data_IF_113515826301
#
_entry.id   IF_113515826301
#
_cell.length_a   1.000
_cell.length_b   1.000
_cell.length_c   1.000
_cell.angle_alpha   90.00
_cell.angle_beta   90.00
_cell.angle_gamma   90.00
#
_symmetry.space_group_name_H-M   'P 1'
#
loop_
_entity.id
_entity.type
_entity.pdbx_description
1 polymer ?
#
# COMPACT_ATOMS: atom_id res chain seq x y z
N UNK A 1 31.41 -3.97 3.75
CA UNK A 1 30.66 -5.97 3.67
C UNK A 1 29.37 -5.96 4.70
N UNK A 2 28.38 -5.20 4.63
CA UNK A 2 27.19 -5.11 5.01
C UNK A 2 26.35 -6.51 4.58
N UNK A 3 25.95 -6.88 6.06
CA UNK A 3 25.82 -8.81 6.07
C UNK A 3 24.47 -8.66 5.35
N UNK A 4 24.23 -8.46 4.05
CA UNK A 4 23.26 -8.26 3.46
C UNK A 4 22.13 -9.69 3.04
N UNK A 5 22.48 -10.30 3.65
CA UNK A 5 21.64 -11.79 2.85
C UNK A 5 20.81 -12.42 4.00
N UNK A 6 20.78 -11.70 5.09
CA UNK A 6 19.80 -12.58 6.43
C UNK A 6 19.53 -11.61 6.89
N UNK A 7 17.92 -11.72 6.80
CA UNK A 7 16.57 -10.69 7.55
C UNK A 7 17.15 -10.38 9.00
N UNK A 8 16.43 -9.49 9.43
CA UNK A 8 15.86 -9.27 11.07
C UNK A 8 14.75 -9.73 11.18
N UNK A 9 15.27 -10.45 12.44
CA UNK A 9 14.02 -11.39 13.05
C UNK A 9 13.20 -10.45 13.94
N UNK A 10 12.47 -9.76 13.26
CA UNK A 10 11.46 -8.31 14.37
C UNK A 10 9.94 -8.93 14.72
N UNK A 11 9.37 -8.68 16.16
CA UNK A 11 8.67 -9.31 16.11
C UNK A 11 7.79 -10.55 15.17
N UNK A 12 8.42 -11.49 15.16
CA UNK A 12 8.16 -13.08 14.52
C UNK A 12 8.10 -12.42 12.95
N UNK A 13 8.71 -11.33 12.61
CA UNK A 13 8.58 -11.16 10.88
C UNK A 13 10.30 -10.86 10.61
N UNK A 14 10.86 -11.88 9.29
CA UNK A 14 11.77 -11.43 8.73
C UNK A 14 11.58 -10.69 8.33
N UNK A 15 12.32 -8.81 8.65
CA UNK A 15 12.40 -7.48 7.87
C UNK A 15 13.60 -7.62 7.14
N UNK A 16 13.94 -7.57 5.75
CA UNK A 16 14.78 -7.72 4.85
C UNK A 16 15.55 -6.35 5.29
N UNK A 17 17.16 -6.48 5.55
CA UNK A 17 18.04 -5.13 5.65
C UNK A 17 18.10 -4.27 5.12
N UNK A 18 17.89 -4.55 3.69
CA UNK A 18 17.53 -3.59 2.58
C UNK A 18 16.58 -2.06 3.07
N UNK A 19 16.05 -2.58 4.04
CA UNK A 19 15.27 -1.31 5.07
C UNK A 19 16.21 -0.78 5.76
N UNK A 20 17.23 -0.94 6.18
CA UNK A 20 17.70 0.22 6.67
C UNK A 20 19.06 0.80 6.39
N UNK A 21 18.43 0.64 4.66
CA UNK A 21 19.42 1.26 3.89
C UNK A 21 19.27 3.16 3.60
N UNK A 22 20.29 4.02 3.92
CA UNK A 22 20.10 5.01 3.73
C UNK A 22 19.96 5.28 2.21
N UNK A 23 18.85 5.96 1.63
CA UNK A 23 19.02 6.11 0.41
C UNK A 23 18.30 7.82 0.46
N UNK A 24 18.77 8.77 -0.54
CA UNK A 24 18.50 10.41 -0.80
C UNK A 24 16.84 10.20 -0.91
N UNK A 25 15.86 9.42 -0.34
CA UNK A 25 14.52 9.65 -0.42
C UNK A 25 13.66 9.82 0.74
N UNK A 26 12.70 10.84 0.48
CA UNK A 26 11.84 11.11 1.27
C UNK A 26 10.32 10.62 0.96
N UNK A 27 9.71 10.02 1.71
CA UNK A 27 7.92 9.47 1.81
C UNK A 27 7.07 10.71 0.61
N UNK A 28 6.39 10.38 -0.45
CA UNK A 28 5.78 11.12 -1.19
C UNK A 28 5.16 11.85 -0.38
N UNK A 29 4.58 12.82 -0.95
CA UNK A 29 3.05 14.10 -0.62
C UNK A 29 2.08 13.81 -1.57
N UNK A 30 1.10 13.47 -0.52
CA UNK A 30 0.02 12.75 -1.18
C UNK A 30 -0.89 13.92 -2.19
N UNK A 31 -0.94 14.74 -1.71
CA UNK A 31 -1.34 15.99 -2.62
C UNK A 31 -0.15 16.45 -4.22
N UNK A 32 0.93 15.54 -4.34
CA UNK A 32 1.77 15.77 -5.11
C UNK A 32 1.49 14.16 -6.38
N UNK A 33 1.27 13.27 -5.71
CA UNK A 33 0.87 11.91 -6.33
C UNK A 33 -0.42 11.74 -7.05
N UNK A 34 0.67 10.84 -8.74
CA UNK A 34 -0.15 10.87 -9.45
C UNK A 34 -0.71 9.36 -9.48
N UNK A 35 -0.53 8.22 -7.92
CA UNK A 35 -1.05 7.45 -7.70
C UNK A 35 -0.80 6.32 -9.23
N UNK A 36 0.33 6.40 -9.50
CA UNK A 36 0.84 5.03 -11.06
C UNK A 36 0.82 3.23 -10.15
N UNK A 37 0.84 3.77 -8.47
CA UNK A 37 0.67 2.35 -7.84
C UNK A 37 -0.90 1.46 -8.02
N UNK A 38 -1.87 3.08 -8.71
CA UNK A 38 -3.23 1.92 -8.88
C UNK A 38 -3.90 1.62 -10.25
N UNK A 39 -2.54 1.57 -11.04
CA UNK A 39 -2.62 1.14 -12.63
C UNK A 39 -3.51 -0.01 -13.02
N UNK A 40 -3.03 -1.20 -11.77
CA UNK A 40 -3.04 -2.64 -11.66
C UNK A 40 -4.60 -3.19 -10.97
N UNK A 41 -4.81 -2.14 -10.27
CA UNK A 41 -5.60 -2.66 -8.77
C UNK A 41 -4.67 -3.03 -7.99
N UNK A 42 -5.50 -3.82 -6.62
CA UNK A 42 -5.20 -4.40 -5.64
C UNK A 42 -5.74 -5.25 -5.45
N UNK A 43 -5.46 -6.87 -4.90
CA UNK A 43 -6.10 -8.10 -4.34
C UNK A 43 -6.62 -7.58 -2.79
N UNK A 44 -7.32 -8.06 -2.11
CA UNK A 44 -7.95 -7.16 -0.97
C UNK A 44 -8.61 -8.90 -0.13
N UNK A 45 -8.21 -9.33 1.00
CA UNK A 45 -8.74 -10.03 1.80
C UNK A 45 -10.60 -9.83 2.02
N UNK A 46 -10.79 -11.07 1.45
CA UNK A 46 -12.42 -11.25 1.74
C UNK A 46 -13.03 -10.39 3.17
N UNK A 47 -12.67 -10.27 4.02
CA UNK A 47 -12.94 -8.99 5.19
C UNK A 47 -12.48 -7.75 5.21
N UNK A 48 -11.34 -7.24 4.59
CA UNK A 48 -11.46 -5.99 3.68
C UNK A 48 -12.64 -5.65 2.61
N UNK A 49 -12.58 -6.79 1.85
CA UNK A 49 -13.52 -6.49 0.94
C UNK A 49 -14.73 -6.40 1.25
N UNK A 50 -15.43 -6.90 2.78
CA UNK A 50 -16.77 -7.22 3.29
C UNK A 50 -16.84 -5.38 3.63
N UNK A 51 -15.91 -4.91 4.79
CA UNK A 51 -16.07 -3.94 5.12
C UNK A 51 -15.66 -2.64 4.06
N UNK A 52 -15.29 -2.60 2.87
CA UNK A 52 -15.46 -1.57 1.65
C UNK A 52 -17.05 -1.62 1.35
N UNK A 53 -17.59 -3.01 1.27
CA UNK A 53 -18.74 -2.91 0.88
C UNK A 53 -19.83 -2.60 1.81
N UNK A 54 -19.49 -3.16 2.98
CA UNK A 54 -19.94 -2.02 4.09
C UNK A 54 -20.40 -0.53 4.42
N UNK A 55 -19.58 -0.15 3.87
CA UNK A 55 -19.28 1.33 3.88
C UNK A 55 -19.81 2.03 2.45
N UNK A 56 -20.07 1.31 1.84
CA UNK A 56 -20.21 1.74 0.12
C UNK A 56 -20.45 2.83 0.22
N UNK A 57 -21.95 3.14 1.01
CA UNK A 57 -22.71 4.57 0.80
C UNK A 57 -21.93 5.57 1.28
N UNK A 58 -20.93 5.87 1.97
CA UNK A 58 -19.91 6.61 2.18
C UNK A 58 -18.93 6.86 1.41
N UNK A 59 -18.26 5.61 0.69
CA UNK A 59 -17.44 5.57 -0.49
C UNK A 59 -17.82 6.40 -1.75
N UNK A 60 -19.35 6.15 -2.41
CA UNK A 60 -19.92 6.34 -3.49
C UNK A 60 -19.77 8.03 -3.53
N UNK A 61 -19.94 8.98 -2.74
CA UNK A 61 -19.77 10.16 -3.04
C UNK A 61 -18.92 10.61 -3.77
N UNK A 62 -17.66 10.00 -3.52
CA UNK A 62 -16.25 10.01 -3.97
C UNK A 62 -15.88 9.44 -4.77
N UNK A 63 -16.51 8.90 -5.79
CA UNK A 63 -16.65 7.65 -6.99
C UNK A 63 -17.29 9.07 -8.24
N UNK A 64 -16.68 8.83 -9.71
CA UNK A 64 -17.58 9.34 -10.87
C UNK A 64 -18.63 8.36 -10.72
N UNK A 65 -19.77 9.36 -10.82
CA UNK A 65 -21.30 8.60 -10.78
C UNK A 65 -20.85 6.75 -11.82
N UNK A 66 -20.39 7.16 -13.09
CA UNK A 66 -20.38 4.88 -13.45
C UNK A 66 -19.31 4.15 -12.77
N UNK A 67 -18.59 4.78 -11.95
CA UNK A 67 -18.09 3.76 -10.52
C UNK A 67 -18.54 3.34 -9.68
N UNK A 68 -20.17 3.80 -9.25
CA UNK A 68 -20.92 3.98 -8.17
C UNK A 68 -21.53 3.13 -8.08
N UNK A 69 -21.67 1.93 -8.99
CA UNK A 69 -22.14 0.58 -9.11
C UNK A 69 -21.35 -0.43 -8.38
N UNK A 70 -21.48 -0.45 -6.51
CA UNK A 70 -20.51 -1.66 -5.94
C UNK A 70 -20.25 -2.81 -6.21
N UNK A 71 -21.61 -3.00 -6.87
CA UNK A 71 -21.35 -4.88 -7.78
C UNK A 71 -20.44 -5.53 -8.64
N UNK A 72 -19.88 -3.36 -9.01
CA UNK A 72 -18.58 -4.29 -9.91
C UNK A 72 -17.41 -3.52 -9.13
N UNK A 73 -17.17 -3.38 -8.25
CA UNK A 73 -16.13 -2.84 -7.19
C UNK A 73 -14.75 -4.05 -7.47
N UNK A 74 -15.25 -4.97 -7.40
CA UNK A 74 -14.24 -5.96 -7.65
C UNK A 74 -14.18 -6.82 -8.64
N UNK A 75 -13.43 -7.75 -9.25
CA UNK A 75 -13.56 -8.37 -10.82
C UNK A 75 -14.32 -10.04 -10.19
N UNK A 76 -14.34 -10.38 -9.22
CA UNK A 76 -15.53 -11.38 -9.20
C UNK A 76 -14.44 -12.44 -9.03
N UNK A 77 -13.12 -12.68 -9.52
CA UNK A 77 -12.59 -13.99 -9.18
C UNK A 77 -11.77 -13.75 -7.71
N UNK A 78 -11.72 -14.79 -7.37
CA UNK A 78 -11.12 -15.14 -5.68
C UNK A 78 -10.01 -16.57 -5.89
N UNK A 79 -8.88 -16.36 -5.00
CA UNK A 79 -8.08 -17.10 -5.68
C UNK A 79 -7.70 -17.15 -3.77
N UNK A 80 -7.36 -18.65 -3.58
CA UNK A 80 -6.82 -19.00 -2.34
C UNK A 80 -5.77 -18.50 -2.19
N UNK A 81 -5.45 -17.82 -1.30
CA UNK A 81 -3.86 -17.31 -1.13
C UNK A 81 -3.45 -17.46 0.51
N UNK A 82 -2.84 -17.78 1.00
CA UNK A 82 -2.61 -17.83 2.45
C UNK A 82 -2.07 -16.79 3.47
N UNK A 83 -1.09 -15.64 2.33
CA UNK A 83 -0.91 -14.48 3.07
C UNK A 83 -2.33 -13.54 3.20
N UNK A 84 -3.33 -14.03 2.69
CA UNK A 84 -4.84 -13.18 3.32
C UNK A 84 -4.87 -14.04 4.27
N UNK A 85 -5.84 -13.21 5.52
CA UNK A 85 -5.80 -13.46 6.86
C UNK A 85 -7.09 -14.65 6.66
N UNK A 86 -8.04 -14.47 5.45
CA UNK A 86 -9.21 -15.44 5.02
C UNK A 86 -8.63 -16.37 4.32
N UNK A 87 -7.78 -16.48 4.15
CA UNK A 87 -7.09 -17.67 3.06
C UNK A 87 -7.33 -17.51 1.67
N UNK A 88 -8.13 -16.46 1.48
CA UNK A 88 -8.54 -15.95 0.24
C UNK A 88 -8.38 -14.71 -0.71
N UNK A 89 -8.28 -14.12 -1.23
CA UNK A 89 -7.84 -12.70 -2.00
C UNK A 89 -8.93 -12.31 -3.12
N UNK A 90 -9.36 -11.88 -3.41
CA UNK A 90 -10.39 -11.29 -4.78
C UNK A 90 -9.53 -9.49 -4.91
N UNK A 91 -9.65 -9.07 -6.28
CA UNK A 91 -8.55 -8.44 -6.92
C UNK A 91 -9.83 -7.11 -7.32
N UNK A 92 -9.74 -6.28 -6.93
CA UNK A 92 -10.42 -4.37 -7.26
C UNK A 92 -11.07 -4.51 -8.54
N UNK A 93 -11.48 -4.59 -9.13
CA UNK A 93 -11.79 -4.29 -10.39
C UNK A 93 -10.80 -3.44 -11.24
N UNK A 94 -10.38 -3.26 -12.18
CA UNK A 94 -9.57 -2.30 -13.13
C UNK A 94 -10.46 -1.71 -14.03
N UNK A 95 -10.75 -0.72 -14.09
CA UNK A 95 -10.88 0.49 -15.71
C UNK A 95 -9.99 1.25 -16.50
N UNK A 96 -10.74 1.29 -17.54
CA UNK A 96 -10.64 2.28 -18.30
C UNK A 96 -10.03 3.08 -17.82
N UNK A 97 -9.27 4.13 -18.21
CA UNK A 97 -8.68 5.65 -17.80
C UNK A 97 -7.44 5.97 -18.57
N UNK A 98 -8.34 6.79 -19.66
CA UNK A 98 -7.13 7.57 -20.67
C UNK A 98 -6.40 8.73 -19.77
N UNK A 99 -7.22 9.50 -18.86
CA UNK A 99 -5.78 10.11 -18.50
C UNK A 99 -5.00 10.07 -17.38
N UNK A 100 -5.25 8.60 -16.91
CA UNK A 100 -3.91 7.86 -15.91
C UNK A 100 -2.67 7.79 -17.50
N UNK A 101 -1.53 7.77 -16.91
CA UNK A 101 -0.86 7.43 -17.35
C UNK A 101 -0.34 5.85 -18.06
N UNK A 102 -0.91 5.07 -16.96
CA UNK A 102 -0.90 3.16 -17.47
C UNK A 102 -2.75 3.02 -18.72
N UNK A 103 -3.43 3.85 -18.32
CA UNK A 103 -4.48 3.68 -19.35
C UNK A 103 -5.76 3.09 -19.25
N UNK A 104 -5.15 2.68 -17.88
CA UNK A 104 -6.16 1.86 -16.77
C UNK A 104 -6.20 1.91 -15.53
N UNK A 105 -6.68 1.89 -14.51
CA UNK A 105 -7.08 2.37 -12.83
C UNK A 105 -7.83 1.29 -11.96
N UNK A 106 -7.15 1.02 -10.90
CA UNK A 106 -8.34 0.83 -9.94
C UNK A 106 -9.42 1.29 -10.19
N UNK A 107 -10.95 0.46 -9.73
CA UNK A 107 -12.13 1.44 -9.55
C UNK A 107 -12.16 2.26 -8.35
N UNK A 108 -11.33 2.50 -7.70
CA UNK A 108 -11.16 3.42 -6.55
C UNK A 108 -10.44 4.10 -6.41
N UNK A 109 -9.54 4.80 -7.85
CA UNK A 109 -8.76 5.59 -7.87
C UNK A 109 -9.82 7.02 -8.54
N UNK A 110 -9.77 8.18 -8.31
CA UNK A 110 -10.69 9.16 -8.65
C UNK A 110 -9.93 9.80 -9.90
N UNK A 111 -9.99 10.07 -11.15
CA UNK A 111 -9.46 10.74 -12.14
C UNK A 111 -9.26 12.11 -11.53
N UNK A 112 -9.81 12.85 -11.24
CA UNK A 112 -9.74 14.34 -11.27
C UNK A 112 -8.58 14.87 -10.45
N UNK A 113 -8.57 14.18 -9.34
CA UNK A 113 -7.69 14.63 -8.63
C UNK A 113 -6.63 13.06 -7.95
N UNK A 114 -6.60 12.10 -8.46
CA UNK A 114 -5.61 10.81 -8.59
C UNK A 114 -5.75 10.37 -6.94
N UNK A 115 -7.09 10.61 -5.82
CA UNK A 115 -6.97 10.20 -4.77
C UNK A 115 -7.65 9.09 -4.81
N UNK A 116 -7.52 7.89 -3.74
CA UNK A 116 -8.06 6.99 -3.46
C UNK A 116 -9.52 7.67 -2.89
N UNK A 117 -10.56 6.78 -3.56
CA UNK A 117 -12.12 7.00 -2.64
C UNK A 117 -11.83 6.46 -1.64
N UNK A 118 -11.16 5.05 -1.21
CA UNK A 118 -11.33 4.47 -0.31
C UNK A 118 -10.68 5.58 1.11
N UNK A 119 -9.78 5.80 0.79
CA UNK A 119 -8.63 6.76 2.14
C UNK A 119 -9.49 8.40 2.10
N UNK A 120 -9.51 8.60 1.41
CA UNK A 120 -10.51 9.46 1.13
C UNK A 120 -11.91 9.96 1.89
N UNK A 121 -12.27 8.85 1.84
CA UNK A 121 -13.98 8.42 2.35
C UNK A 121 -13.60 8.13 4.48
N UNK A 122 -12.64 7.60 4.43
CA UNK A 122 -12.29 7.99 5.75
C UNK A 122 -12.07 8.89 6.32
N UNK A 123 -10.82 9.59 5.77
CA UNK A 123 -10.46 10.93 6.02
C UNK A 123 -11.86 11.65 5.95
N UNK A 124 -12.37 11.61 5.34
CA UNK A 124 -13.53 13.11 5.72
C UNK A 124 -14.79 12.58 6.54
N UNK A 125 -14.69 11.50 7.45
CA UNK A 125 -14.99 10.78 8.36
C UNK A 125 -14.58 11.01 10.00
N UNK A 126 -13.16 11.79 9.67
CA UNK A 126 -12.31 11.67 10.77
C UNK A 126 -12.04 10.54 11.48
N UNK A 127 -11.73 9.40 10.12
CA UNK A 127 -11.11 8.13 10.49
C UNK A 127 -9.28 7.95 10.26
N UNK A 128 -8.71 7.11 10.48
CA UNK A 128 -7.49 6.51 9.95
C UNK A 128 -7.69 6.62 8.59
N UNK A 129 -6.15 7.51 7.83
CA UNK A 129 -6.29 7.36 6.31
C UNK A 129 -6.97 5.76 5.98
N UNK A 130 -6.04 5.24 6.75
CA UNK A 130 -6.25 4.00 6.32
C UNK A 130 -7.21 3.04 6.38
N UNK A 131 -8.02 3.20 7.06
CA UNK A 131 -9.57 2.69 7.39
C UNK A 131 -10.41 1.43 6.78
N UNK A 132 -10.56 1.85 5.74
CA UNK A 132 -10.74 1.49 4.18
C UNK A 132 -9.90 1.20 3.38
N UNK A 133 -9.03 1.59 3.43
CA UNK A 133 -7.86 0.68 2.47
C UNK A 133 -6.76 -0.19 2.51
N UNK A 134 -7.24 -0.60 1.28
CA UNK A 134 -6.44 -2.47 1.31
C UNK A 134 -5.39 -2.27 1.95
N UNK A 135 -4.87 -3.56 2.51
CA UNK A 135 -3.60 -3.51 3.42
C UNK A 135 -2.47 -3.64 2.81
N UNK A 136 -2.49 -3.82 1.56
CA UNK A 136 -1.22 -4.12 0.33
C UNK A 136 -1.25 -2.27 -0.02
N UNK A 137 -2.42 -1.97 -0.52
CA UNK A 137 -2.24 -0.58 -0.62
C UNK A 137 -1.75 0.54 0.33
N UNK A 138 -1.91 0.44 1.77
CA UNK A 138 -1.60 0.65 2.68
C UNK A 138 -0.20 0.62 3.32
N UNK A 139 0.42 -0.77 2.81
CA UNK A 139 2.17 -0.78 2.86
C UNK A 139 2.82 -0.73 1.56
N UNK A 140 2.06 -0.56 0.54
CA UNK A 140 3.05 -0.20 -0.65
C UNK A 140 4.35 1.38 -0.50
N UNK A 141 5.27 1.22 -0.79
CA UNK A 141 5.82 0.01 -1.31
C UNK A 141 6.22 -1.15 -0.75
N UNK A 142 6.79 -0.99 0.91
CA UNK A 142 6.21 -2.42 1.40
C UNK A 142 5.45 -3.36 0.96
N UNK A 143 6.34 -4.69 0.75
CA UNK A 143 4.87 -5.68 0.38
C UNK A 143 5.83 -6.78 2.18
N UNK A 144 4.73 -8.20 1.67
CA UNK A 144 4.58 -9.40 2.41
C UNK A 144 4.37 -10.86 2.15
N UNK A 145 5.24 -11.63 2.17
CA UNK A 145 5.18 -12.97 1.75
C UNK A 145 5.02 -13.91 2.55
N UNK A 146 4.46 -14.33 3.07
CA UNK A 146 4.24 -15.16 4.56
C UNK A 146 4.42 -14.09 5.85
N UNK A 147 5.60 -14.74 6.17
CA UNK A 147 6.39 -14.07 7.51
C UNK A 147 7.53 -13.04 7.24
N UNK A 148 7.95 -12.51 5.49
CA UNK A 148 8.98 -11.79 5.38
C UNK A 148 8.73 -10.52 5.44
N UNK A 149 9.04 -9.00 5.07
CA UNK A 149 8.87 -8.26 5.17
C UNK A 149 9.54 -7.12 3.88
N UNK A 150 8.95 -7.08 2.88
CA UNK A 150 9.96 -6.94 1.11
C UNK A 150 9.69 -5.20 1.42
N UNK A 151 10.90 -4.47 0.64
CA UNK A 151 10.68 -3.41 -0.13
C UNK A 151 10.85 -4.03 -1.67
N UNK A 152 9.52 -3.50 -2.05
CA UNK A 152 9.28 -3.92 -3.42
C UNK A 152 9.45 -3.41 -4.23
N UNK A 153 10.97 -2.90 -4.92
CA UNK A 153 11.80 -2.58 -5.62
C UNK A 153 12.36 -2.86 -6.50
N UNK A 154 11.81 -4.11 -7.04
CA UNK A 154 12.27 -4.75 -8.53
C UNK A 154 10.93 -5.30 -9.17
N UNK A 155 10.04 -4.52 -9.65
CA UNK A 155 8.78 -4.20 -10.55
C UNK A 155 8.33 -2.68 -11.26
N UNK A 156 7.57 -2.98 -11.85
CA UNK A 156 7.40 -1.71 -13.51
C UNK A 156 6.78 -0.61 -12.74
N UNK A 157 5.72 -0.71 -11.49
CA UNK A 157 5.52 0.31 -10.77
C UNK A 157 6.68 0.71 -10.17
N UNK A 158 7.19 0.17 -9.45
CA UNK A 158 8.44 0.72 -9.33
C UNK A 158 9.68 1.72 -10.31
N UNK A 159 9.88 0.94 -11.18
CA UNK A 159 10.85 1.60 -12.44
C UNK A 159 10.20 2.66 -12.92
N UNK A 160 8.56 2.74 -13.13
CA UNK A 160 7.97 3.91 -13.24
C UNK A 160 7.51 4.99 -12.52
N UNK A 161 7.98 5.36 -11.29
CA UNK A 161 8.05 6.18 -10.21
C UNK A 161 6.92 5.68 -9.54
N UNK A 162 5.91 4.70 -9.23
CA UNK A 162 5.01 4.28 -8.36
C UNK A 162 5.13 4.15 -6.92
N UNK A 163 6.41 4.35 -6.42
CA UNK A 163 7.31 3.88 -5.30
C UNK A 163 7.00 4.64 -4.05
N UNK A 164 6.24 5.78 -4.12
CA UNK A 164 6.24 6.43 -3.09
C UNK A 164 7.43 7.20 -1.85
N UNK A 165 8.65 7.37 -2.90
CA UNK A 165 9.71 8.02 -2.51
C UNK A 165 10.35 8.94 -3.59
N UNK A 166 10.46 10.21 -3.28
CA UNK A 166 10.62 11.34 -3.81
C UNK A 166 11.92 11.54 -3.56
N UNK A 167 12.97 11.64 -4.33
CA UNK A 167 14.36 12.07 -3.62
C UNK A 167 14.18 13.56 -3.34
N UNK A 168 15.25 13.60 -2.31
CA UNK A 168 15.87 14.60 -1.59
C UNK A 168 17.21 15.06 -1.51
N UNK A 169 17.72 15.84 -1.22
CA UNK A 169 19.08 15.77 -1.12
C UNK A 169 19.56 15.35 0.35
N UNK A 170 18.71 14.99 1.26
CA UNK A 170 19.47 14.22 2.69
C UNK A 170 18.70 12.95 2.61
N UNK A 171 20.26 12.55 2.61
CA UNK A 171 19.73 10.54 2.52
C UNK A 171 19.10 9.98 4.51
N UNK A 172 18.12 9.53 4.36
CA UNK A 172 17.29 8.98 5.85
C UNK A 172 17.44 7.45 5.62
N UNK A 173 17.26 6.48 6.53
CA UNK A 173 16.97 4.84 6.47
C UNK A 173 15.63 4.80 5.91
N UNK A 174 15.28 4.20 5.07
CA UNK A 174 14.11 3.30 4.44
C UNK A 174 13.06 3.02 5.74
N UNK A 175 13.66 2.53 7.22
CA UNK A 175 12.89 2.11 8.34
C UNK A 175 12.19 3.59 8.73
N UNK A 176 12.86 4.79 8.40
CA UNK A 176 12.51 6.13 8.85
C UNK A 176 11.32 6.49 7.90
N UNK A 177 11.45 6.63 6.48
CA UNK A 177 11.44 6.89 5.13
C UNK A 177 9.73 6.38 5.22
N UNK A 178 9.46 4.84 5.69
CA UNK A 178 8.19 4.22 5.52
C UNK A 178 7.62 3.47 7.12
N UNK A 179 7.84 4.87 8.07
CA UNK A 179 7.60 4.21 9.31
C UNK A 179 5.93 3.59 9.39
N UNK A 180 5.12 4.54 8.86
CA UNK A 180 3.60 4.73 8.89
C UNK A 180 3.38 2.60 8.36
N UNK A 181 3.93 2.05 7.28
CA UNK A 181 3.65 1.12 6.73
C UNK A 181 4.39 -0.08 7.75
N UNK A 182 5.49 0.24 8.29
CA UNK A 182 5.93 -0.79 9.14
C UNK A 182 6.01 -0.74 10.57
N UNK A 183 5.02 0.10 10.77
CA UNK A 183 4.07 0.27 12.20
C UNK A 183 2.90 -0.30 11.97
N UNK A 184 2.46 -0.45 10.90
CA UNK A 184 1.39 -1.46 10.42
C UNK A 184 1.41 -2.90 10.15
N UNK A 185 2.44 -3.43 9.52
CA UNK A 185 3.09 -4.87 10.05
C UNK A 185 3.75 -5.43 10.24
N UNK A 186 4.36 -4.51 11.72
CA UNK A 186 4.96 -4.62 12.88
C UNK A 186 4.50 -4.53 13.57
N UNK A 187 3.43 -3.86 13.88
CA UNK A 187 3.34 -3.12 15.36
C UNK A 187 4.06 -1.97 15.73
N UNK A 188 3.63 -1.33 16.82
CA UNK A 188 4.60 -0.21 17.17
C UNK A 188 5.29 -0.53 18.07
N UNK A 189 5.01 -1.90 18.56
CA UNK A 189 5.96 -2.38 19.44
C UNK A 189 7.65 -3.33 18.37
N UNK A 190 7.41 -3.45 17.83
CA UNK A 190 8.00 -4.04 16.35
C UNK A 190 8.82 -3.28 15.45
N UNK A 191 7.85 -2.10 15.20
CA UNK A 191 8.51 -0.78 14.74
C UNK A 191 9.82 -0.06 16.18
N UNK A 192 9.82 -0.19 17.10
CA UNK A 192 10.35 0.57 17.78
C UNK A 192 11.82 -0.97 18.29
N UNK A 193 11.59 -2.07 18.12
CA UNK A 193 12.47 -2.69 18.01
C UNK A 193 13.56 -3.32 16.87
N UNK A 194 13.01 -2.95 15.88
CA UNK A 194 13.75 -2.67 14.89
C UNK A 194 14.45 -1.19 14.67
N UNK A 195 13.87 -0.21 15.30
CA UNK A 195 14.58 0.82 15.08
C UNK A 195 15.82 0.58 16.11
N UNK A 196 15.70 -0.27 17.58
CA UNK A 196 17.20 -0.39 18.13
C UNK A 196 18.14 -1.07 17.23
N UNK A 197 17.42 -2.14 16.32
CA UNK A 197 18.21 -2.92 15.83
C UNK A 197 19.32 -2.51 14.72
N UNK A 198 18.59 -1.58 14.50
CA UNK A 198 19.30 -0.28 13.26
C UNK A 198 20.76 0.35 14.15
N UNK A 199 19.88 0.99 14.91
CA UNK A 199 21.02 1.76 15.92
C UNK A 199 22.07 0.70 16.38
N UNK A 200 21.87 -0.20 16.49
CA UNK A 200 23.35 -1.08 17.24
C UNK A 200 23.81 -1.53 16.16
N UNK A 201 23.82 -1.48 15.14
CA UNK A 201 24.61 -1.75 13.01
C UNK A 201 25.71 -0.59 13.19
#
# INVERSE_FOLDING_TARGET
>A
MTDDGVPLLINGKRVQRKLLEMRPTQRCLTTECQSYCCSGGVWVDLAEKGKILASAAQVKPYLPPERRDESKWFDGVQEDDVDFPSGRGEGTAVVIDLTHKAGATCIFLRPEDRYCALQFSSIARGEHPWTLKPFYCALHPITTEGDSVELDDENEIYAEGGHCQRETGTPMPLYITFEGELRLVLGDSGYEELKRAAEAL
#
